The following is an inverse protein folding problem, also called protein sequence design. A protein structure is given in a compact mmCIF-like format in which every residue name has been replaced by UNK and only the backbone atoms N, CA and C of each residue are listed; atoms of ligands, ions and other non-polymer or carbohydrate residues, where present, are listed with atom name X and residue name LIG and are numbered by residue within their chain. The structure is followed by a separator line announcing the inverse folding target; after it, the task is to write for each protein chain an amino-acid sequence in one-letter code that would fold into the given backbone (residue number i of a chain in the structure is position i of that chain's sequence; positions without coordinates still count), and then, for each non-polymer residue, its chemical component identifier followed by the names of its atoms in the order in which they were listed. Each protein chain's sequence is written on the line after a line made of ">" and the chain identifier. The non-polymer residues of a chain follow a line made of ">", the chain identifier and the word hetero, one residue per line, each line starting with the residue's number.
data_IF_801011167901
#
_entry.id   IF_801011167901
#
_cell.length_a   1.000
_cell.length_b   1.000
_cell.length_c   1.000
_cell.angle_alpha   90.00
_cell.angle_beta   90.00
_cell.angle_gamma   90.00
#
_symmetry.space_group_name_H-M   'P 1'
#
loop_
_entity.id
_entity.type
_entity.pdbx_description
1 polymer ?
#
# COMPACT_ATOMS: atom_id res chain seq x y z
N UNK A 1 2.66 -9.69 33.17
CA UNK A 1 3.50 -8.15 32.74
C UNK A 1 2.34 -7.24 32.57
N UNK A 2 1.82 -5.92 32.85
CA UNK A 2 1.45 -4.88 32.08
C UNK A 2 2.39 -3.93 31.40
N UNK A 3 1.79 -4.18 29.69
CA UNK A 3 2.21 -3.42 29.27
C UNK A 3 2.26 -2.18 29.25
N UNK A 4 2.92 -1.44 30.11
CA UNK A 4 3.19 0.51 30.28
C UNK A 4 2.26 1.03 28.95
N UNK A 5 1.38 1.26 29.58
CA UNK A 5 0.39 1.91 28.45
C UNK A 5 1.06 3.67 27.90
N UNK A 6 2.27 3.57 26.90
CA UNK A 6 3.01 4.44 27.10
C UNK A 6 2.93 4.55 25.50
N UNK A 7 3.07 6.05 25.19
CA UNK A 7 3.58 6.88 23.79
C UNK A 7 4.34 5.90 23.16
N UNK A 8 5.41 5.40 23.76
CA UNK A 8 6.81 4.48 23.14
C UNK A 8 6.19 2.91 22.63
N UNK A 9 5.56 2.79 24.13
CA UNK A 9 4.63 1.29 23.53
C UNK A 9 3.60 1.22 21.99
N UNK A 10 2.91 2.57 21.48
CA UNK A 10 2.37 3.02 20.52
C UNK A 10 3.24 2.93 19.57
N UNK A 11 4.43 3.78 19.26
CA UNK A 11 5.13 3.74 18.31
C UNK A 11 5.61 1.99 17.88
N UNK A 12 5.79 1.43 18.72
CA UNK A 12 5.89 -0.35 18.56
C UNK A 12 4.85 -1.17 18.36
N UNK A 13 3.60 -0.43 18.43
CA UNK A 13 2.44 -1.31 17.77
C UNK A 13 2.27 -0.83 15.98
N UNK A 14 2.43 0.69 16.37
CA UNK A 14 2.47 1.27 14.28
C UNK A 14 3.39 0.67 13.68
N UNK A 15 4.45 0.35 14.34
CA UNK A 15 5.86 -0.69 13.47
C UNK A 15 5.37 -1.54 13.29
N UNK A 16 4.89 -2.75 13.86
CA UNK A 16 4.55 -3.74 13.48
C UNK A 16 3.36 -4.06 12.76
N UNK A 17 2.74 -2.93 13.34
CA UNK A 17 1.13 -3.29 12.16
C UNK A 17 1.14 -2.52 10.86
N UNK A 18 2.49 -2.41 10.54
CA UNK A 18 2.50 -1.32 9.34
C UNK A 18 2.06 -2.53 7.89
N UNK A 19 2.20 -3.86 7.85
CA UNK A 19 1.71 -4.65 6.85
C UNK A 19 0.44 -4.60 6.77
N UNK A 20 -0.60 -4.86 7.67
CA UNK A 20 -1.79 -4.70 7.35
C UNK A 20 -2.75 -3.06 7.60
N UNK A 21 -3.18 -2.20 7.10
CA UNK A 21 -3.75 -1.13 7.06
C UNK A 21 -5.16 -1.24 7.99
N UNK A 22 -5.65 -1.59 8.60
CA UNK A 22 -6.92 -2.02 9.92
C UNK A 22 -6.21 -2.13 10.94
N UNK A 23 -4.95 -2.91 10.78
CA UNK A 23 -4.12 -2.86 12.20
C UNK A 23 -2.91 -1.62 12.26
N UNK A 24 -2.99 -1.02 11.27
CA UNK A 24 -2.18 0.27 10.94
C UNK A 24 -2.78 1.34 11.42
N UNK A 25 -4.23 1.26 11.76
CA UNK A 25 -5.02 2.06 11.85
C UNK A 25 -5.58 1.88 13.21
N UNK A 26 -5.80 1.08 13.70
CA UNK A 26 -5.81 0.41 14.91
C UNK A 26 -4.67 1.11 16.17
N UNK A 27 -3.75 0.95 15.55
CA UNK A 27 -2.50 1.22 16.25
C UNK A 27 -2.50 2.92 16.07
N UNK A 28 -2.70 3.70 15.30
CA UNK A 28 -2.36 4.99 14.94
C UNK A 28 -3.34 5.65 15.77
N UNK A 29 -4.71 4.97 15.85
CA UNK A 29 -6.01 5.47 16.75
C UNK A 29 -5.08 5.39 17.97
N UNK A 30 -5.23 4.29 18.50
CA UNK A 30 -4.21 3.91 20.13
C UNK A 30 -3.51 5.31 20.14
N UNK A 31 -2.57 5.53 20.02
CA UNK A 31 -0.97 6.14 19.77
C UNK A 31 -1.72 7.75 19.79
N UNK A 32 -2.49 8.07 19.15
CA UNK A 32 -3.19 9.41 19.37
C UNK A 32 -3.91 10.24 20.24
N UNK A 33 -4.64 8.44 21.35
CA UNK A 33 -5.34 8.74 22.63
C UNK A 33 -4.49 8.81 23.24
N UNK A 34 -3.37 7.62 23.81
CA UNK A 34 -2.08 7.64 24.69
C UNK A 34 -1.43 9.19 24.61
N UNK A 35 -0.88 10.02 23.43
CA UNK A 35 -0.38 11.19 23.58
C UNK A 35 -1.44 11.91 23.68
N UNK A 36 -2.97 12.53 23.52
CA UNK A 36 -3.41 13.14 23.91
C UNK A 36 -3.70 13.43 25.45
N UNK A 37 -3.55 11.82 26.35
CA UNK A 37 -3.79 11.43 27.59
C UNK A 37 -2.37 11.86 28.69
N UNK A 38 -1.42 12.35 27.70
CA UNK A 38 -0.06 12.76 28.47
C UNK A 38 0.16 14.13 28.76
N UNK A 39 0.92 14.47 30.00
CA UNK A 39 0.74 15.85 30.36
C UNK A 39 1.78 16.35 28.92
N UNK A 40 3.15 15.64 28.63
CA UNK A 40 3.87 16.24 27.50
C UNK A 40 2.63 16.59 25.93
N UNK A 41 1.58 16.18 25.74
CA UNK A 41 0.91 15.78 24.70
C UNK A 41 1.56 16.82 23.28
N UNK A 42 1.52 18.03 23.55
CA UNK A 42 2.03 18.87 22.63
C UNK A 42 3.24 18.68 21.98
N UNK A 43 4.28 18.32 22.74
CA UNK A 43 5.76 17.86 22.40
C UNK A 43 5.37 16.43 21.65
N UNK A 44 5.01 15.46 22.43
CA UNK A 44 4.89 14.00 22.02
C UNK A 44 4.45 14.28 20.45
N UNK A 45 2.88 14.84 20.48
CA UNK A 45 2.31 15.06 19.12
C UNK A 45 3.22 15.63 17.71
N UNK A 46 4.02 16.24 18.03
CA UNK A 46 5.14 17.06 17.19
C UNK A 46 5.93 16.14 16.74
N UNK A 47 6.76 15.34 17.82
CA UNK A 47 7.86 14.60 17.21
C UNK A 47 7.14 13.24 16.70
N UNK A 48 6.13 12.34 17.05
CA UNK A 48 5.80 11.00 16.73
C UNK A 48 4.76 11.52 15.60
N UNK A 49 4.18 12.80 14.88
CA UNK A 49 3.80 13.10 13.98
C UNK A 49 4.82 13.36 12.50
N UNK A 50 6.19 13.87 12.68
CA UNK A 50 6.70 13.89 12.27
C UNK A 50 7.60 12.10 11.72
N UNK A 51 7.72 11.18 12.96
CA UNK A 51 8.30 10.77 12.99
C UNK A 51 7.46 9.43 12.54
N UNK A 52 5.81 9.36 12.17
CA UNK A 52 5.20 8.99 11.55
C UNK A 52 5.03 9.22 9.79
N UNK A 53 5.46 10.50 9.57
CA UNK A 53 5.17 10.78 8.24
C UNK A 53 6.64 9.99 7.99
N UNK A 54 7.91 9.90 8.39
CA UNK A 54 8.81 9.78 8.13
C UNK A 54 8.93 8.24 7.99
N UNK A 55 8.63 7.19 8.64
CA UNK A 55 8.17 6.16 8.62
C UNK A 55 7.55 5.36 8.03
N UNK A 56 6.34 5.93 7.71
CA UNK A 56 5.29 5.57 6.35
C UNK A 56 5.37 5.92 4.76
N UNK A 57 6.32 7.09 4.77
CA UNK A 57 7.34 7.39 3.46
C UNK A 57 7.87 6.33 3.00
N UNK A 58 8.64 5.75 3.97
CA UNK A 58 9.35 4.73 3.65
C UNK A 58 8.69 3.13 3.01
N UNK A 59 7.64 3.05 3.18
CA UNK A 59 6.05 2.18 2.72
C UNK A 59 5.68 2.15 1.54
N UNK A 60 5.97 3.66 0.58
CA UNK A 60 5.79 3.57 -0.80
C UNK A 60 5.91 5.49 -0.88
N UNK A 61 5.81 5.87 -1.92
CA UNK A 61 5.77 7.76 -2.45
C UNK A 61 3.71 7.82 -2.07
N UNK A 62 3.01 6.91 -2.53
CA UNK A 62 1.91 7.36 -2.44
C UNK A 62 1.05 7.20 -0.89
N UNK A 63 2.41 6.38 0.15
CA UNK A 63 1.82 6.53 1.69
C UNK A 63 2.18 7.82 2.04
N UNK A 64 3.24 8.50 1.28
CA UNK A 64 3.59 9.96 2.08
C UNK A 64 2.25 10.76 1.48
N UNK A 65 1.89 10.70 0.16
CA UNK A 65 0.80 12.10 -0.17
C UNK A 65 -0.44 11.93 0.84
N UNK A 66 -0.54 10.21 1.17
CA UNK A 66 -1.90 10.40 1.91
C UNK A 66 -1.92 10.91 3.37
N UNK A 67 -0.18 11.50 3.60
CA UNK A 67 0.05 12.42 4.97
C UNK A 67 0.81 13.88 5.05
N UNK A 68 0.42 14.33 3.37
CA UNK A 68 0.66 15.97 3.37
C UNK A 68 0.18 16.67 3.85
N UNK A 69 -1.64 16.73 4.35
CA UNK A 69 -2.55 17.27 4.89
C UNK A 69 -2.03 17.37 6.74
N UNK A 70 -1.58 16.07 7.37
CA UNK A 70 -1.44 15.76 8.53
C UNK A 70 -0.37 16.31 9.38
N UNK A 71 -1.20 17.20 10.23
CA UNK A 71 -0.31 18.54 11.25
C UNK A 71 -0.39 17.61 12.43
N UNK A 72 -1.03 17.24 12.61
CA UNK A 72 -1.15 16.61 14.31
C UNK A 72 -2.30 15.13 14.51
N UNK A 73 -0.99 13.87 14.87
CA UNK A 73 -1.80 13.11 15.09
C UNK A 73 -2.99 12.98 15.80
N UNK A 74 -3.12 13.97 16.89
CA UNK A 74 -4.04 13.95 17.64
C UNK A 74 -5.27 14.36 17.26
N UNK A 75 -5.40 15.45 16.44
CA UNK A 75 -6.21 15.40 15.63
C UNK A 75 -6.97 15.62 14.58
N UNK A 76 -5.84 15.12 13.68
CA UNK A 76 -6.10 14.35 12.26
C UNK A 76 -6.10 12.92 12.27
N UNK A 77 -6.05 12.39 13.28
CA UNK A 77 -5.68 10.59 12.99
C UNK A 77 -7.57 9.61 12.49
N UNK A 78 -7.86 11.00 12.41
CA UNK A 78 -9.60 10.29 11.76
C UNK A 78 -8.88 10.53 10.03
N UNK A 79 -8.80 11.86 9.63
CA UNK A 79 -8.43 11.84 7.95
C UNK A 79 -7.31 10.75 7.89
N UNK A 80 -6.20 11.10 8.46
CA UNK A 80 -5.13 9.60 8.50
C UNK A 80 -5.89 8.28 8.56
N UNK A 81 -6.73 7.86 8.88
CA UNK A 81 -7.57 6.74 8.59
C UNK A 81 -7.79 6.62 7.70
N UNK A 82 -8.46 7.60 7.00
CA UNK A 82 -9.79 7.37 5.81
C UNK A 82 -7.92 7.72 4.42
N UNK A 83 -7.62 8.40 4.50
CA UNK A 83 -6.45 8.52 3.89
C UNK A 83 -5.61 7.51 3.60
N UNK A 84 -5.38 6.39 4.77
CA UNK A 84 -4.50 5.13 4.31
C UNK A 84 -5.31 4.79 3.81
N UNK A 85 -6.65 4.25 4.21
CA UNK A 85 -7.87 3.20 3.69
C UNK A 85 -7.77 3.27 2.23
N UNK A 86 -7.52 4.61 1.73
CA UNK A 86 -7.98 5.02 0.49
C UNK A 86 -6.55 4.72 -0.11
N UNK A 87 -5.67 4.60 0.06
CA UNK A 87 -4.10 3.97 -0.29
C UNK A 87 -4.32 2.64 -0.89
N UNK A 88 -4.49 1.73 0.64
CA UNK A 88 -4.46 0.42 0.59
C UNK A 88 -5.35 -0.14 -0.28
N UNK A 89 -6.58 0.47 -0.52
CA UNK A 89 -7.27 0.39 -1.74
C UNK A 89 -6.80 0.31 -3.08
N UNK A 90 -6.12 1.46 -2.78
CA UNK A 90 -5.31 1.70 -4.33
C UNK A 90 -4.24 0.70 -4.61
N UNK A 91 -3.80 0.04 -3.70
CA UNK A 91 -2.82 -1.24 -4.04
C UNK A 91 -3.15 -2.19 -4.15
N UNK A 92 -3.96 -2.48 -3.65
CA UNK A 92 -4.92 -3.76 -3.46
C UNK A 92 -5.62 -3.82 -5.29
N UNK A 93 -6.51 -2.55 -5.86
CA UNK A 93 -6.59 -2.97 -7.33
C UNK A 93 -5.28 -2.34 -8.10
N UNK A 94 -4.26 -2.22 -7.61
CA UNK A 94 -2.82 -2.14 -8.74
C UNK A 94 -2.48 -3.44 -8.85
N UNK A 95 -2.42 -4.16 -7.68
CA UNK A 95 -2.02 -5.45 -7.41
C UNK A 95 -3.25 -6.64 -8.35
N UNK A 96 -4.26 -6.62 -8.65
CA UNK A 96 -5.19 -7.25 -8.63
C UNK A 96 -5.13 -6.87 -10.25
N UNK A 97 -4.80 -6.03 -10.99
CA UNK A 97 -4.57 -5.24 -12.48
C UNK A 97 -3.31 -6.21 -13.11
N UNK A 98 -2.31 -5.92 -12.02
CA UNK A 98 -0.95 -6.14 -12.45
C UNK A 98 -1.09 -7.47 -12.60
N UNK A 99 -1.46 -8.66 -11.45
CA UNK A 99 -1.62 -9.95 -11.15
C UNK A 99 -2.39 -10.38 -13.16
N UNK A 100 -3.54 -9.55 -13.29
CA UNK A 100 -4.19 -10.12 -14.23
C UNK A 100 -3.45 -9.79 -15.52
N UNK A 101 -2.66 -8.62 -15.81
CA UNK A 101 -1.99 -8.37 -16.70
C UNK A 101 -0.85 -9.66 -17.14
N UNK A 102 -0.19 -9.90 -16.02
CA UNK A 102 0.81 -10.79 -16.19
C UNK A 102 0.06 -12.24 -16.02
N UNK A 103 -0.97 -12.80 -15.48
CA UNK A 103 -1.82 -13.81 -16.21
C UNK A 103 -2.31 -14.06 -17.61
N UNK A 104 -2.27 -12.96 -18.28
CA UNK A 104 -2.44 -13.13 -19.47
C UNK A 104 -1.55 -12.79 -20.05
N UNK A 105 -0.35 -12.54 -20.16
CA UNK A 105 0.69 -12.81 -20.47
C UNK A 105 1.32 -14.13 -20.61
N UNK A 106 1.33 -14.62 -19.38
CA UNK A 106 1.57 -16.27 -18.87
C UNK A 106 0.99 -17.06 -20.10
N UNK A 107 -0.25 -17.04 -19.78
CA UNK A 107 -1.35 -17.59 -20.88
C UNK A 107 -1.20 -17.29 -22.79
N UNK A 108 -0.44 -15.95 -23.25
CA UNK A 108 -0.18 -15.89 -24.54
C UNK A 108 1.26 -16.32 -24.74
N UNK A 109 1.85 -16.33 -23.57
CA UNK A 109 3.58 -17.08 -23.94
C UNK A 109 2.91 -18.77 -23.83
N UNK A 110 1.97 -19.22 -23.14
CA UNK A 110 1.72 -21.02 -23.31
C UNK A 110 1.50 -21.11 -24.58
N UNK A 111 0.22 -20.02 -25.20
CA UNK A 111 -0.77 -20.32 -25.94
C UNK A 111 0.62 -19.97 -28.03
N UNK A 112 1.46 -19.35 -27.63
CA UNK A 112 3.06 -19.40 -28.50
C UNK A 112 3.65 -20.44 -28.43
N UNK A 113 4.20 -21.19 -27.79
CA UNK A 113 4.76 -22.10 -27.43
C UNK A 113 3.75 -23.37 -27.97
N UNK A 114 2.77 -23.31 -27.65
CA UNK A 114 1.88 -24.45 -28.41
C UNK A 114 2.07 -24.19 -30.15
N UNK A 115 2.04 -23.74 -30.77
CA UNK A 115 2.16 -22.98 -32.16
C UNK A 115 0.75 -23.51 -33.01
N UNK A 116 -0.25 -23.53 -31.83
CA UNK A 116 -1.28 -23.98 -32.39
C UNK A 116 -2.40 -22.95 -33.10
N UNK A 117 -2.15 -21.78 -32.61
CA UNK A 117 -3.23 -20.77 -32.68
C UNK A 117 -1.97 -19.31 -33.63
N UNK A 118 -3.01 -18.42 -34.02
CA UNK A 118 -2.40 -16.98 -34.84
C UNK A 118 -2.61 -15.93 -33.64
N UNK A 119 -1.59 -14.92 -33.99
CA UNK A 119 -1.00 -13.88 -32.94
C UNK A 119 -2.60 -13.10 -32.67
N UNK A 120 -3.31 -13.32 -33.83
CA UNK A 120 -4.58 -12.48 -33.72
C UNK A 120 -5.94 -13.53 -32.91
N UNK A 121 -5.51 -14.66 -32.72
CA UNK A 121 -6.75 -15.38 -32.39
C UNK A 121 -5.78 -15.42 -30.69
N UNK A 122 -4.73 -15.63 -30.52
CA UNK A 122 -4.04 -15.24 -29.23
C UNK A 122 -4.31 -13.98 -28.38
N UNK A 123 -4.60 -12.62 -29.12
CA UNK A 123 -4.85 -11.43 -28.45
C UNK A 123 -6.02 -11.63 -28.21
N UNK A 124 -6.83 -12.23 -29.27
CA UNK A 124 -8.47 -12.39 -28.67
C UNK A 124 -8.60 -13.52 -27.80
N UNK A 125 -8.01 -14.67 -27.07
CA UNK A 125 -8.40 -15.24 -26.10
C UNK A 125 -7.76 -14.48 -25.24
N UNK A 126 -6.92 -13.89 -24.79
CA UNK A 126 -5.92 -13.50 -23.68
C UNK A 126 -6.35 -12.16 -23.44
N UNK A 127 -7.22 -11.33 -24.29
CA UNK A 127 -6.95 -10.07 -23.78
C UNK A 127 -6.25 -9.33 -24.00
N UNK A 128 -5.11 -9.40 -24.75
CA UNK A 128 -4.11 -8.71 -25.17
C UNK A 128 -4.19 -7.78 -25.97
N UNK A 129 -3.45 -6.83 -26.39
CA UNK A 129 -3.26 -6.50 -27.64
C UNK A 129 -2.17 -7.25 -28.94
N UNK A 130 -2.68 -7.35 -30.17
CA UNK A 130 -1.85 -8.20 -31.28
C UNK A 130 -0.46 -7.62 -30.71
N UNK A 131 -0.40 -6.06 -30.34
CA UNK A 131 1.32 -5.68 -30.45
C UNK A 131 1.76 -6.34 -29.38
N UNK A 132 1.50 -6.59 -28.12
CA UNK A 132 2.02 -7.20 -26.85
C UNK A 132 2.32 -9.03 -27.72
N UNK A 133 0.97 -9.49 -28.06
CA UNK A 133 1.40 -10.82 -28.63
C UNK A 133 2.61 -10.73 -29.31
N UNK A 134 2.73 -10.03 -30.38
CA UNK A 134 3.94 -9.78 -31.59
C UNK A 134 5.16 -9.62 -30.67
N UNK A 135 5.63 -8.92 -29.62
CA UNK A 135 6.64 -8.37 -28.68
C UNK A 135 6.68 -9.81 -27.99
N UNK A 136 5.90 -10.56 -27.32
CA UNK A 136 6.27 -11.53 -27.01
C UNK A 136 6.75 -12.89 -27.43
N UNK A 137 6.02 -12.91 -28.85
CA UNK A 137 6.48 -14.02 -29.64
C UNK A 137 8.16 -13.73 -30.08
N UNK A 138 8.57 -12.07 -30.23
CA UNK A 138 9.87 -11.56 -30.75
C UNK A 138 10.90 -11.77 -29.56
N UNK A 139 10.28 -12.05 -28.08
CA UNK A 139 11.37 -12.39 -26.82
C UNK A 139 11.76 -10.91 -26.72
N UNK A 140 10.78 -9.47 -27.22
CA UNK A 140 11.26 -8.08 -26.85
C UNK A 140 10.03 -8.00 -25.29
N UNK A 141 9.83 -8.48 -24.77
CA UNK A 141 9.07 -8.31 -24.07
C UNK A 141 9.74 -7.67 -22.27
N UNK A 142 10.13 -6.23 -22.66
CA UNK A 142 11.13 -6.19 -21.24
C UNK A 142 9.84 -5.81 -19.78
#
# INVERSE_FOLDING_TARGET
>A
MAARDTPLSGIFEVEKASKDVEALQGAVKRLAARIRAHPEKARLDEVITRWLKRHLKRLGAEAEQALEEINSLVEDHAMLAENLQTWAEKERQKGRQEGRLEGQRLAAMNLLKLGLLTDEQIAQSTGLSLTEVIALRSGQAH
#
